data_IF_530191085363
#
_entry.id   IF_530191085363
#
_cell.length_a   1.000
_cell.length_b   1.000
_cell.length_c   1.000
_cell.angle_alpha   90.00
_cell.angle_beta   90.00
_cell.angle_gamma   90.00
#
_symmetry.space_group_name_H-M   'P 1'
#
loop_
_entity.id
_entity.type
_entity.pdbx_description
1 polymer ?
#
# COMPACT_ATOMS: atom_id res chain seq x y z
N UNK A 1 -17.59 5.30 28.00
CA UNK A 1 -17.57 5.07 26.17
C UNK A 1 -17.96 3.52 26.07
N UNK A 2 -18.60 2.82 24.84
CA UNK A 2 -18.03 1.31 24.67
C UNK A 2 -16.99 1.46 24.11
N UNK A 3 -16.09 0.40 24.09
CA UNK A 3 -14.65 -0.28 23.48
C UNK A 3 -15.43 -0.42 22.24
N UNK A 4 -14.98 0.12 20.99
CA UNK A 4 -14.81 -0.38 19.81
C UNK A 4 -13.41 -0.98 19.31
N UNK A 5 -13.35 -1.39 18.13
CA UNK A 5 -12.25 -1.94 17.11
C UNK A 5 -12.34 -0.61 16.00
N UNK A 6 -11.03 -0.60 15.89
CA UNK A 6 -11.12 0.38 14.35
C UNK A 6 -10.12 -0.69 13.05
N UNK A 7 -10.33 -0.47 12.35
CA UNK A 7 -8.89 -0.75 11.23
C UNK A 7 -9.50 0.16 10.02
N UNK A 8 -8.18 0.96 9.34
CA UNK A 8 -8.15 1.84 7.95
C UNK A 8 -7.67 0.52 7.06
N UNK A 9 -8.17 0.99 6.06
CA UNK A 9 -7.06 0.26 4.48
C UNK A 9 -6.83 1.18 3.62
N UNK A 10 -5.64 1.34 3.23
CA UNK A 10 -4.84 2.69 2.17
C UNK A 10 -4.46 1.84 1.24
N UNK A 11 -4.98 2.41 -0.15
CA UNK A 11 -4.53 1.74 -1.10
C UNK A 11 -3.41 2.82 -1.96
N UNK A 12 -2.45 2.46 -2.55
CA UNK A 12 -1.38 3.44 -2.79
C UNK A 12 -1.17 3.15 -4.11
N UNK A 13 -1.38 3.91 -5.18
CA UNK A 13 -1.39 4.42 -6.56
C UNK A 13 0.38 4.10 -6.64
N UNK A 14 0.86 3.10 -7.76
CA UNK A 14 2.00 2.65 -7.96
C UNK A 14 2.64 2.91 -9.63
N UNK A 15 3.55 3.93 -9.91
CA UNK A 15 3.93 4.01 -11.22
C UNK A 15 5.42 4.17 -11.55
N UNK A 16 6.12 3.71 -12.49
CA UNK A 16 7.22 4.06 -12.90
C UNK A 16 7.53 4.90 -14.18
N UNK A 17 7.99 5.84 -14.23
CA UNK A 17 8.49 6.98 -15.49
C UNK A 17 9.90 7.14 -15.31
N UNK A 18 10.06 7.02 -16.95
CA UNK A 18 11.39 8.12 -17.43
C UNK A 18 11.09 9.00 -18.33
N UNK A 19 11.56 9.95 -17.76
CA UNK A 19 11.33 11.19 -19.27
C UNK A 19 9.91 11.63 -19.12
N UNK A 20 9.03 11.37 -18.51
CA UNK A 20 7.61 11.64 -18.43
C UNK A 20 6.90 10.72 -19.40
N UNK A 21 7.49 9.81 -19.79
CA UNK A 21 6.54 8.39 -20.46
C UNK A 21 6.95 6.89 -19.49
N UNK A 22 5.37 6.63 -19.59
CA UNK A 22 5.46 5.14 -18.48
C UNK A 22 6.60 4.45 -19.23
N UNK A 23 7.58 3.78 -17.92
CA UNK A 23 8.81 2.75 -18.31
C UNK A 23 8.45 1.19 -17.87
N UNK A 24 7.70 1.22 -17.37
CA UNK A 24 6.96 -0.27 -16.39
C UNK A 24 5.48 0.08 -16.12
N UNK A 25 5.06 -1.12 -16.56
CA UNK A 25 3.46 -1.40 -16.37
C UNK A 25 3.29 -1.50 -14.76
N UNK A 26 1.98 -1.49 -14.04
CA UNK A 26 2.09 -1.20 -12.79
C UNK A 26 2.47 -2.66 -12.16
N UNK A 27 1.77 -3.69 -12.67
CA UNK A 27 2.42 -4.68 -12.39
C UNK A 27 3.49 -5.19 -12.37
N UNK A 28 4.43 -4.90 -13.26
CA UNK A 28 6.09 -5.16 -13.05
C UNK A 28 6.63 -4.43 -11.99
N UNK A 29 6.21 -2.98 -11.71
CA UNK A 29 6.59 -2.32 -10.39
C UNK A 29 6.00 -2.80 -9.70
N UNK A 30 4.79 -3.33 -9.17
CA UNK A 30 4.67 -3.71 -8.19
C UNK A 30 4.74 -5.06 -7.83
N UNK A 31 4.85 -6.16 -8.66
CA UNK A 31 5.99 -7.43 -8.44
C UNK A 31 7.29 -7.02 -7.70
N UNK A 32 7.81 -5.70 -8.49
CA UNK A 32 9.13 -5.81 -8.17
C UNK A 32 9.43 -5.20 -6.84
N UNK A 33 8.68 -4.25 -6.07
CA UNK A 33 8.54 -3.75 -4.97
C UNK A 33 8.30 -5.35 -3.99
N UNK A 34 7.32 -5.93 -3.91
CA UNK A 34 7.16 -6.80 -3.04
C UNK A 34 8.51 -8.04 -3.21
N UNK A 35 8.41 -8.35 -4.47
CA UNK A 35 9.63 -9.29 -4.61
C UNK A 35 10.89 -9.26 -4.68
N UNK A 36 11.20 -8.19 -4.41
CA UNK A 36 12.80 -7.67 -4.61
C UNK A 36 12.89 -7.22 -3.31
N UNK A 37 12.17 -5.77 -2.58
CA UNK A 37 12.17 -5.03 -1.87
C UNK A 37 11.59 -5.50 -0.42
N UNK A 38 10.96 -6.28 -0.45
CA UNK A 38 10.10 -6.81 0.71
C UNK A 38 10.65 -8.23 1.11
N UNK A 39 10.96 -8.53 1.82
CA UNK A 39 12.06 -9.56 2.56
C UNK A 39 10.54 -10.39 3.15
N UNK A 40 10.77 -11.73 2.20
CA UNK A 40 9.71 -12.93 2.66
C UNK A 40 7.74 -12.47 2.44
N UNK A 41 7.83 -11.58 1.50
CA UNK A 41 6.61 -11.32 0.83
C UNK A 41 5.81 -12.56 -0.15
N UNK A 42 5.28 -13.61 0.65
CA UNK A 42 4.92 -14.57 -0.27
C UNK A 42 3.60 -14.36 -0.39
N UNK A 43 3.71 -14.37 -2.17
CA UNK A 43 2.36 -14.20 -2.72
C UNK A 43 1.53 -12.26 -2.56
N UNK A 44 2.88 -11.72 -2.42
CA UNK A 44 2.72 -10.44 -2.87
C UNK A 44 2.13 -9.98 -1.05
N UNK A 45 1.87 -10.72 0.36
CA UNK A 45 0.81 -10.38 1.19
C UNK A 45 2.00 -10.50 2.68
N UNK A 46 2.04 -9.50 3.75
CA UNK A 46 3.20 -10.13 4.61
C UNK A 46 2.19 -9.26 5.63
N UNK A 47 2.28 -9.30 7.06
CA UNK A 47 2.63 -8.98 8.44
C UNK A 47 3.35 -8.24 8.71
N UNK A 48 3.39 -6.81 9.29
CA UNK A 48 4.12 -5.86 9.65
C UNK A 48 4.63 -6.41 11.14
N UNK A 49 5.93 -5.81 11.51
CA UNK A 49 6.20 -5.96 13.36
C UNK A 49 5.28 -4.88 13.72
N UNK A 50 4.92 -3.99 13.06
CA UNK A 50 3.75 -3.12 13.82
C UNK A 50 2.32 -4.04 14.39
N UNK A 51 1.83 -5.01 13.69
CA UNK A 51 0.50 -6.04 13.43
C UNK A 51 -0.10 -5.34 12.19
N UNK A 52 0.66 -4.44 11.25
CA UNK A 52 -0.02 -3.70 10.06
C UNK A 52 -0.13 -5.23 9.00
N UNK A 53 -0.74 -5.04 7.78
CA UNK A 53 -0.88 -5.91 6.89
C UNK A 53 -0.51 -5.04 5.57
N UNK A 54 0.43 -5.60 4.82
CA UNK A 54 0.65 -4.60 3.53
C UNK A 54 0.75 -5.70 2.96
N UNK A 55 0.05 -5.69 1.38
CA UNK A 55 -0.64 -6.77 0.43
C UNK A 55 -0.81 -5.33 -0.98
N UNK A 56 -0.51 -6.76 -2.09
CA UNK A 56 -0.55 -6.37 -3.55
C UNK A 56 -2.39 -6.54 -3.42
N UNK A 57 -3.20 -6.02 -3.68
CA UNK A 57 -4.29 -5.89 -4.15
C UNK A 57 -4.18 -6.41 -5.89
N UNK A 58 -5.30 -6.86 -6.61
CA UNK A 58 -6.23 -7.14 -7.48
C UNK A 58 -5.32 -6.04 -9.03
N UNK A 59 -5.70 -5.01 -7.95
CA UNK A 59 -5.24 -3.43 -9.22
C UNK A 59 -3.76 -3.50 -9.70
N UNK A 60 -3.00 -3.87 -9.00
CA UNK A 60 -1.48 -4.26 -8.73
C UNK A 60 -1.26 -2.72 -7.82
N UNK A 61 -2.24 -2.36 -6.82
CA UNK A 61 -1.66 -1.39 -5.90
C UNK A 61 -1.54 -1.97 -4.38
N UNK A 62 -0.49 -1.45 -3.90
CA UNK A 62 0.10 -1.67 -2.62
C UNK A 62 -1.15 -1.10 -1.61
N UNK A 63 -1.45 -2.33 -0.44
CA UNK A 63 -2.53 -1.97 0.62
C UNK A 63 -2.29 -2.13 1.74
N UNK A 64 -1.88 -1.25 2.35
CA UNK A 64 -1.58 -1.09 3.69
C UNK A 64 -2.74 -0.63 4.53
N UNK A 65 -3.07 -1.72 5.36
CA UNK A 65 -4.07 -2.07 6.65
C UNK A 65 -3.52 -1.91 8.06
N UNK A 66 -4.13 -1.24 8.71
CA UNK A 66 -3.78 -0.71 10.11
C UNK A 66 -3.89 -2.36 11.03
N UNK A 67 -3.07 -2.08 11.89
CA UNK A 67 -3.73 -3.46 12.77
C UNK A 67 -4.80 -2.66 13.73
N UNK A 68 -5.70 -3.69 14.28
CA UNK A 68 -6.75 -3.17 15.29
C UNK A 68 -6.18 -2.45 16.43
N UNK A 69 -6.88 -1.37 16.16
CA UNK A 69 -6.85 -0.64 17.08
C UNK A 69 -7.96 -0.30 17.95
N UNK A 70 -7.62 0.21 19.47
CA UNK A 70 -8.91 0.30 20.59
C UNK A 70 -9.46 1.92 20.81
N UNK A 71 -8.63 2.72 19.66
CA UNK A 71 -9.13 4.55 19.91
C UNK A 71 -8.49 4.82 18.40
N UNK A 72 -9.54 6.32 18.53
CA UNK A 72 -9.17 6.85 16.77
C UNK A 72 -7.66 7.30 17.23
N UNK A 73 -6.92 7.78 17.93
CA UNK A 73 -5.89 8.48 18.15
C UNK A 73 -4.40 7.24 17.77
N UNK A 74 -4.58 5.88 18.47
CA UNK A 74 -4.21 4.98 17.36
C UNK A 74 -4.21 4.66 16.54
N UNK A 75 -5.46 4.59 15.99
CA UNK A 75 -5.63 4.21 14.37
C UNK A 75 -4.95 5.47 13.54
N UNK A 76 -5.03 6.85 13.81
CA UNK A 76 -4.03 7.65 13.19
C UNK A 76 -2.94 7.76 13.01
N UNK A 77 -2.08 7.19 14.54
CA UNK A 77 -0.59 7.15 14.52
C UNK A 77 -0.46 5.80 13.64
N UNK A 78 -1.35 4.75 13.22
CA UNK A 78 -0.41 3.38 12.83
C UNK A 78 -0.61 4.01 11.47
N UNK A 79 -2.03 4.86 11.14
CA UNK A 79 -2.13 4.82 9.52
C UNK A 79 -1.44 6.24 8.97
N UNK A 80 -0.70 6.80 9.70
CA UNK A 80 0.40 7.62 9.38
C UNK A 80 1.95 6.79 9.46
N UNK A 81 1.86 5.79 10.36
CA UNK A 81 3.07 5.25 10.11
C UNK A 81 3.12 4.42 8.78
N UNK A 82 1.84 4.19 8.31
CA UNK A 82 1.75 3.57 7.42
C UNK A 82 2.10 4.10 6.15
N UNK A 83 1.74 5.26 6.26
CA UNK A 83 2.19 5.97 4.75
C UNK A 83 4.14 6.34 4.78
N UNK A 84 4.71 6.54 6.03
CA UNK A 84 6.20 6.04 6.20
C UNK A 84 6.63 4.88 5.38
N UNK A 85 6.49 3.87 5.78
CA UNK A 85 5.97 2.54 5.95
C UNK A 85 6.67 2.65 4.15
N UNK A 86 5.38 2.74 3.69
CA UNK A 86 4.98 2.50 1.85
C UNK A 86 6.35 3.81 1.17
N UNK A 87 6.60 5.00 2.04
CA UNK A 87 7.76 6.01 1.63
C UNK A 87 8.88 5.25 1.65
N UNK A 88 8.93 4.79 2.32
CA UNK A 88 10.61 4.00 2.51
C UNK A 88 10.70 2.86 1.82
N UNK A 89 9.77 2.17 1.38
CA UNK A 89 9.78 1.04 0.37
C UNK A 89 9.91 1.40 -0.99
N UNK A 90 9.46 2.39 -1.40
CA UNK A 90 9.51 3.50 -2.61
C UNK A 90 11.16 3.81 -2.96
N UNK A 91 11.58 4.58 -1.78
CA UNK A 91 12.78 4.52 -1.48
C UNK A 91 14.15 3.31 -1.76
N UNK A 92 13.63 2.49 -1.13
CA UNK A 92 14.61 1.15 -1.49
C UNK A 92 14.41 0.69 -2.64
N UNK A 93 13.13 0.63 -3.18
CA UNK A 93 12.97 -0.14 -4.64
C UNK A 93 13.71 0.94 -5.71
N UNK A 94 13.65 2.18 -5.35
CA UNK A 94 14.19 2.85 -6.48
C UNK A 94 15.68 2.73 -6.66
N UNK A 95 16.28 2.91 -5.14
CA UNK A 95 17.78 2.11 -4.52
C UNK A 95 18.03 1.16 -5.67
N UNK A 96 17.18 0.12 -5.63
CA UNK A 96 17.35 -1.22 -5.84
C UNK A 96 17.13 -1.10 -7.51
N UNK A 97 16.02 -0.17 -8.32
CA UNK A 97 16.26 0.07 -9.55
C UNK A 97 17.21 0.85 -10.38
N UNK A 98 18.35 1.14 -9.42
CA UNK A 98 19.69 2.56 -9.91
C UNK A 98 20.24 1.43 -9.72
N UNK A 99 20.23 0.16 -9.29
CA UNK A 99 21.52 -0.80 -8.62
C UNK A 99 21.56 -2.01 -9.82
N UNK A 100 20.04 -2.23 -10.13
CA UNK A 100 20.14 -3.02 -11.62
C UNK A 100 20.36 -2.38 -12.91
N UNK A 101 20.46 -1.83 -12.74
CA UNK A 101 20.70 -0.36 -14.31
C UNK A 101 19.66 -0.13 -14.71
N UNK A 102 18.16 -0.31 -13.86
CA UNK A 102 17.16 0.18 -14.34
C UNK A 102 16.89 1.78 -14.05
N UNK A 103 16.68 2.31 -16.10
CA UNK A 103 16.33 4.03 -15.40
C UNK A 103 14.89 4.26 -14.89
N UNK A 104 14.33 4.94 -14.61
CA UNK A 104 13.07 4.63 -13.99
C UNK A 104 12.94 5.57 -12.78
N UNK A 105 12.19 6.76 -13.00
CA UNK A 105 11.63 7.17 -11.25
C UNK A 105 10.22 6.32 -11.02
N UNK A 106 10.66 6.31 -9.18
CA UNK A 106 8.60 5.52 -8.96
C UNK A 106 7.95 6.89 -8.24
N UNK A 107 7.09 7.04 -8.60
CA UNK A 107 5.78 8.06 -8.03
C UNK A 107 5.25 7.02 -7.37
N UNK A 108 4.71 7.87 -6.29
CA UNK A 108 3.62 6.61 -5.13
C UNK A 108 2.51 7.81 -4.98
N UNK A 109 1.14 7.51 -5.59
CA UNK A 109 -0.12 8.63 -5.47
C UNK A 109 -0.62 7.90 -3.94
N UNK A 110 -1.27 8.78 -3.08
CA UNK A 110 -1.86 9.05 -1.84
C UNK A 110 -2.75 9.31 -2.58
N UNK A 111 -3.46 8.99 -3.51
CA UNK A 111 -5.20 9.55 -3.75
C UNK A 111 -5.74 8.52 -4.34
N UNK A 112 -7.30 9.04 -4.64
CA UNK A 112 -8.47 8.36 -4.84
C UNK A 112 -8.46 8.46 -6.63
N UNK A 113 -7.53 9.31 -6.93
CA UNK A 113 -8.03 9.06 -8.68
C UNK A 113 -6.32 9.29 -9.36
N UNK A 114 -6.18 8.28 -9.80
CA UNK A 114 -5.01 8.99 -11.17
C UNK A 114 -5.47 9.67 -11.76
N UNK A 115 -4.19 10.02 -12.79
CA UNK A 115 -4.44 10.91 -13.73
C UNK A 115 -4.68 10.24 -15.07
N UNK A 116 -5.19 8.99 -15.26
CA UNK A 116 -5.79 8.08 -15.94
C UNK A 116 -7.12 7.73 -16.23
N UNK A 117 -7.69 8.84 -14.93
CA UNK A 117 -8.95 7.56 -14.54
C UNK A 117 -9.47 6.72 -13.48
N UNK A 118 -8.48 6.30 -13.24
CA UNK A 118 -9.00 5.17 -12.28
C UNK A 118 -9.45 5.42 -11.04
N UNK A 119 -10.12 5.03 -10.67
CA UNK A 119 -10.40 5.27 -8.83
C UNK A 119 -9.73 4.02 -7.76
N UNK A 120 -9.35 4.42 -7.07
CA UNK A 120 -8.73 3.87 -5.73
C UNK A 120 -9.26 4.32 -4.26
N UNK A 121 -10.04 3.47 -3.46
CA UNK A 121 -10.37 3.41 -2.28
C UNK A 121 -9.77 3.62 -1.00
N UNK A 122 -10.22 4.83 -0.27
CA UNK A 122 -9.92 4.40 1.12
C UNK A 122 -11.03 3.83 1.95
N UNK A 123 -10.53 2.74 2.48
CA UNK A 123 -11.57 1.65 3.17
C UNK A 123 -11.82 2.25 4.66
N UNK A 124 -12.61 2.61 5.02
CA UNK A 124 -12.88 2.50 6.78
C UNK A 124 -13.61 1.21 7.13
N UNK A 125 -12.96 0.44 7.84
CA UNK A 125 -13.45 -0.48 8.23
C UNK A 125 -13.93 -0.54 10.07
N UNK A 126 -15.29 -0.65 9.91
CA UNK A 126 -16.30 -0.43 11.70
C UNK A 126 -16.55 -1.81 11.83
N UNK A 127 -15.83 -2.95 13.26
CA UNK A 127 -17.03 -3.65 13.03
C UNK A 127 -18.01 -3.38 13.98
N UNK A 128 -19.19 -3.32 13.10
CA UNK A 128 -20.98 -3.80 13.63
C UNK A 128 -21.02 -5.21 13.60
N UNK A 129 -20.80 -5.93 14.58
CA UNK A 129 -21.73 -7.56 14.41
C UNK A 129 -22.94 -7.32 12.95
N UNK A 130 -22.80 -7.55 12.13
CA UNK A 130 -23.66 -8.30 10.91
C UNK A 130 -22.66 -8.93 9.84
N UNK A 131 -22.90 -10.11 9.07
CA UNK A 131 -21.98 -10.62 8.27
C UNK A 131 -22.45 -9.86 7.10
N UNK A 132 -21.46 -9.43 6.46
CA UNK A 132 -20.78 -8.68 5.34
C UNK A 132 -20.47 -10.30 4.15
N UNK A 133 -21.70 -10.41 3.46
CA UNK A 133 -21.68 -11.38 1.82
C UNK A 133 -21.12 -10.62 0.90
N UNK A 134 -20.07 -11.06 0.87
CA UNK A 134 -19.60 -11.19 -0.77
C UNK A 134 -20.85 -10.69 -1.83
N UNK A 135 -21.16 -9.75 -2.84
CA UNK A 135 -21.48 -9.89 -4.07
C UNK A 135 -20.55 -9.57 -5.47
#
# INVERSE_FOLDING_TARGET
>A
MKRRIFGLENEYGLTCTLNGQRRLSPDNVARYLFEKVIPGARNANVFLENGARLYLDTGFHPEYATPECDSVAELVVHDKAGERIVEDLLHRAEKRLREDGISGNLLLFENNTDSAGNSYGCHAKLEENEVCVSS
#
